data_IF_703514662235
#
_entry.id   IF_703514662235
#
_cell.length_a   1.000
_cell.length_b   1.000
_cell.length_c   1.000
_cell.angle_alpha   90.00
_cell.angle_beta   90.00
_cell.angle_gamma   90.00
#
_symmetry.space_group_name_H-M   'P 1'
#
loop_
_entity.id
_entity.type
_entity.pdbx_description
1 polymer ?
#
# COMPACT_ATOMS: atom_id res chain seq x y z
N UNK A 1 19.11 -5.69 -14.98
CA UNK A 1 18.18 -6.81 -15.57
C UNK A 1 18.94 -7.74 -16.77
N UNK A 2 18.81 -8.68 -16.94
CA UNK A 2 18.88 -9.38 -18.28
C UNK A 2 17.98 -10.06 -19.49
N UNK A 3 18.08 -9.78 -20.09
CA UNK A 3 17.04 -9.68 -21.38
C UNK A 3 17.88 -11.32 -22.05
N UNK A 4 16.51 -12.23 -22.28
CA UNK A 4 17.09 -13.58 -23.27
C UNK A 4 16.25 -13.80 -24.46
N UNK A 5 16.89 -12.94 -25.47
CA UNK A 5 16.15 -13.77 -26.25
C UNK A 5 15.82 -14.89 -26.61
N UNK A 6 14.63 -15.18 -27.45
CA UNK A 6 13.71 -16.20 -27.79
C UNK A 6 14.00 -17.65 -26.78
N UNK A 7 13.81 -17.15 -25.74
CA UNK A 7 13.47 -18.22 -24.74
C UNK A 7 12.67 -18.49 -23.83
N UNK A 8 11.90 -19.25 -23.85
CA UNK A 8 10.49 -19.38 -22.85
C UNK A 8 10.71 -19.63 -21.67
N UNK A 9 9.42 -18.95 -20.85
CA UNK A 9 9.41 -19.02 -19.68
C UNK A 9 9.93 -20.20 -18.63
N UNK A 10 9.87 -21.60 -19.04
CA UNK A 10 10.68 -22.84 -18.73
C UNK A 10 11.66 -22.62 -18.35
N UNK A 11 12.65 -22.51 -19.76
CA UNK A 11 14.14 -22.08 -19.68
C UNK A 11 14.60 -20.81 -19.07
N UNK A 12 13.94 -19.97 -18.84
CA UNK A 12 14.47 -18.86 -18.18
C UNK A 12 14.09 -19.40 -16.54
N UNK A 13 13.07 -20.22 -16.03
CA UNK A 13 13.30 -20.93 -14.71
C UNK A 13 14.63 -21.94 -14.39
N UNK A 14 15.27 -22.27 -15.74
CA UNK A 14 15.90 -23.12 -15.44
C UNK A 14 17.35 -22.85 -14.74
N UNK A 15 17.28 -21.50 -16.11
CA UNK A 15 18.60 -20.31 -15.63
C UNK A 15 18.60 -19.81 -14.29
N UNK A 16 17.42 -19.68 -13.68
CA UNK A 16 17.79 -19.27 -12.48
C UNK A 16 17.65 -19.92 -11.39
N UNK A 17 17.21 -21.24 -11.63
CA UNK A 17 17.99 -22.19 -10.70
C UNK A 17 19.00 -22.65 -10.61
N UNK A 18 19.76 -22.51 -11.83
CA UNK A 18 21.33 -23.04 -11.99
C UNK A 18 22.04 -21.81 -11.82
N UNK A 19 21.77 -20.29 -11.61
CA UNK A 19 22.09 -19.12 -11.07
C UNK A 19 21.98 -19.20 -9.71
N UNK A 20 20.93 -19.51 -8.58
CA UNK A 20 20.81 -19.43 -7.81
C UNK A 20 21.57 -20.84 -6.72
N UNK A 21 21.97 -22.03 -7.55
CA UNK A 21 22.66 -22.76 -6.86
C UNK A 21 24.28 -22.92 -7.06
N UNK A 22 24.23 -21.98 -8.04
CA UNK A 22 25.70 -21.11 -7.87
C UNK A 22 26.05 -20.28 -6.68
N UNK A 23 25.37 -19.70 -6.44
CA UNK A 23 25.30 -18.27 -5.85
C UNK A 23 25.28 -18.81 -4.69
N UNK A 24 24.34 -19.71 -3.83
CA UNK A 24 24.32 -20.20 -2.47
C UNK A 24 25.52 -20.94 -1.92
N UNK A 25 26.54 -21.53 -2.81
CA UNK A 25 28.05 -21.77 -2.26
C UNK A 25 28.79 -20.43 -2.01
N UNK A 26 28.53 -19.35 -2.50
CA UNK A 26 29.35 -18.19 -2.93
C UNK A 26 29.20 -17.06 -1.60
N UNK A 27 29.99 -16.84 -0.90
CA UNK A 27 30.26 -15.98 -0.10
C UNK A 27 31.24 -14.49 -0.19
N UNK A 28 31.13 -13.67 0.12
CA UNK A 28 31.93 -12.20 0.09
C UNK A 28 31.75 -12.02 1.84
N UNK A 29 33.61 -12.17 2.03
CA UNK A 29 34.09 -11.47 3.90
C UNK A 29 33.56 -12.84 4.40
N UNK A 30 33.23 -13.90 4.10
CA UNK A 30 32.69 -15.01 5.17
C UNK A 30 30.62 -14.63 5.01
N UNK A 31 30.42 -13.77 4.34
CA UNK A 31 28.88 -13.83 4.98
C UNK A 31 28.50 -14.36 3.46
N UNK A 32 27.57 -15.38 3.31
CA UNK A 32 26.89 -15.89 2.39
C UNK A 32 26.17 -15.00 1.56
N UNK A 33 26.27 -15.10 0.27
CA UNK A 33 25.90 -14.19 -0.28
C UNK A 33 24.04 -14.88 -1.27
N UNK A 34 23.40 -14.03 -0.95
CA UNK A 34 22.28 -14.03 -1.35
C UNK A 34 21.77 -12.84 -2.03
N UNK A 35 20.65 -13.65 -3.43
CA UNK A 35 20.62 -12.69 -4.46
C UNK A 35 19.22 -13.55 -4.81
N UNK A 36 17.98 -12.19 -4.94
CA UNK A 36 16.27 -12.78 -5.28
C UNK A 36 16.63 -12.28 -7.01
N UNK A 37 15.39 -13.64 -7.57
CA UNK A 37 15.39 -13.55 -8.84
C UNK A 37 13.58 -13.27 -9.04
N UNK A 38 13.66 -12.73 -10.33
CA UNK A 38 12.38 -12.59 -10.76
C UNK A 38 12.62 -13.13 -12.22
N UNK A 39 11.96 -13.17 -12.96
CA UNK A 39 11.46 -13.34 -14.30
C UNK A 39 10.34 -13.51 -15.05
N UNK A 40 10.10 -12.88 -16.34
CA UNK A 40 9.09 -12.64 -17.21
C UNK A 40 9.30 -13.01 -18.25
N UNK A 41 7.88 -13.45 -18.99
CA UNK A 41 8.14 -13.67 -20.84
C UNK A 41 7.23 -13.17 -21.16
N UNK A 42 7.53 -12.22 -22.00
CA UNK A 42 6.82 -11.46 -22.87
C UNK A 42 5.96 -12.74 -24.00
N UNK A 43 4.64 -13.17 -23.85
CA UNK A 43 4.09 -13.86 -24.71
C UNK A 43 2.93 -13.59 -25.59
N UNK A 44 2.48 -12.26 -25.67
CA UNK A 44 2.02 -11.53 -26.38
C UNK A 44 2.78 -10.45 -27.29
N UNK A 45 2.08 -9.77 -28.25
CA UNK A 45 2.37 -9.07 -29.18
C UNK A 45 1.85 -7.52 -28.47
N UNK A 46 1.05 -8.01 -28.03
CA UNK A 46 0.28 -6.40 -27.52
C UNK A 46 1.08 -6.11 -25.69
N UNK A 47 1.94 -7.14 -25.24
CA UNK A 47 2.72 -6.62 -24.45
C UNK A 47 3.50 -5.89 -24.18
N UNK A 48 3.90 -4.78 -23.94
CA UNK A 48 5.41 -4.34 -23.51
C UNK A 48 6.38 -4.56 -22.45
N UNK A 49 7.70 -4.00 -23.41
CA UNK A 49 8.50 -4.56 -21.94
C UNK A 49 8.67 -4.06 -20.90
N UNK A 50 7.84 -3.15 -20.67
CA UNK A 50 7.63 -2.61 -19.40
C UNK A 50 7.01 -3.07 -18.59
N UNK A 51 5.75 -3.88 -19.32
CA UNK A 51 5.07 -4.30 -17.96
C UNK A 51 5.59 -6.13 -18.20
N UNK A 52 6.08 -6.39 -19.08
CA UNK A 52 7.44 -7.71 -18.99
C UNK A 52 8.24 -7.77 -17.66
N UNK A 53 8.83 -6.14 -17.69
CA UNK A 53 9.67 -6.06 -16.75
C UNK A 53 9.29 -5.85 -15.45
N UNK A 54 8.01 -4.99 -14.85
CA UNK A 54 7.01 -5.06 -14.14
C UNK A 54 6.93 -6.73 -13.19
N UNK A 55 6.53 -7.46 -14.25
CA UNK A 55 5.93 -8.69 -13.73
C UNK A 55 7.31 -9.29 -13.61
N UNK A 56 8.16 -9.43 -13.99
CA UNK A 56 9.87 -9.86 -13.42
C UNK A 56 10.28 -9.28 -11.93
N UNK A 57 10.24 -8.33 -11.79
CA UNK A 57 10.34 -7.18 -10.62
C UNK A 57 9.81 -7.77 -9.19
N UNK A 58 7.86 -7.61 -9.74
CA UNK A 58 7.13 -8.32 -8.76
C UNK A 58 7.56 -9.96 -8.62
N UNK A 59 7.70 -10.57 -9.08
CA UNK A 59 8.36 -12.18 -8.57
C UNK A 59 9.46 -12.21 -8.06
N UNK A 60 10.20 -11.07 -8.55
CA UNK A 60 11.63 -11.03 -7.77
C UNK A 60 11.53 -10.70 -6.67
N UNK A 61 10.72 -9.79 -5.78
CA UNK A 61 10.54 -9.33 -4.60
C UNK A 61 8.72 -10.61 -3.86
N UNK A 62 8.77 -11.60 -4.71
CA UNK A 62 7.86 -11.82 -4.08
C UNK A 62 8.99 -13.04 -3.55
N UNK A 63 10.01 -13.86 -4.24
CA UNK A 63 11.18 -14.44 -3.78
C UNK A 63 12.04 -14.22 -2.88
N UNK A 64 12.21 -12.66 -3.04
CA UNK A 64 13.13 -12.30 -2.09
C UNK A 64 12.56 -12.18 -0.15
N UNK A 65 10.95 -12.35 -0.49
CA UNK A 65 10.43 -12.50 1.03
C UNK A 65 10.16 -14.12 0.90
N UNK A 66 9.51 -14.78 0.32
CA UNK A 66 10.01 -16.36 0.26
C UNK A 66 10.82 -17.07 0.85
N UNK A 67 12.39 -16.47 1.21
CA UNK A 67 13.68 -16.88 0.81
C UNK A 67 13.44 -17.43 2.67
N UNK A 68 12.78 -16.50 3.61
CA UNK A 68 12.62 -16.45 5.08
C UNK A 68 11.47 -17.19 5.87
N UNK A 69 11.20 -18.62 5.55
CA UNK A 69 9.86 -19.50 6.32
C UNK A 69 9.42 -18.17 7.17
N UNK A 70 10.31 -17.93 8.57
CA UNK A 70 10.02 -18.12 10.03
C UNK A 70 9.94 -16.40 10.28
N UNK A 71 10.14 -15.80 9.22
CA UNK A 71 10.68 -14.24 9.44
C UNK A 71 9.04 -13.43 8.78
N UNK A 72 8.01 -14.23 8.80
CA UNK A 72 6.71 -13.21 8.40
C UNK A 72 6.23 -12.22 8.76
N UNK A 73 5.54 -12.29 9.52
CA UNK A 73 5.23 -11.35 10.98
C UNK A 73 6.23 -10.03 11.24
N UNK A 74 7.65 -10.98 11.72
CA UNK A 74 8.24 -10.36 12.54
C UNK A 74 9.21 -9.09 11.48
N UNK A 75 8.86 -9.89 10.41
CA UNK A 75 9.57 -8.72 9.22
C UNK A 75 8.49 -7.61 8.59
N UNK A 76 7.28 -7.67 8.83
CA UNK A 76 6.19 -6.95 8.54
C UNK A 76 6.34 -5.56 9.75
N UNK A 77 6.18 -6.17 11.04
CA UNK A 77 6.23 -5.05 11.67
C UNK A 77 8.07 -4.40 11.99
N UNK A 78 8.92 -5.11 11.80
CA UNK A 78 10.25 -4.57 11.53
C UNK A 78 9.86 -3.26 10.25
N UNK A 79 9.72 -3.51 9.26
CA UNK A 79 8.95 -2.55 8.17
C UNK A 79 8.55 -1.80 8.83
N UNK A 80 7.36 -1.92 9.52
CA UNK A 80 6.20 -0.80 10.02
C UNK A 80 7.42 0.12 11.01
N UNK A 81 8.03 -0.83 11.78
CA UNK A 81 8.78 0.09 12.64
C UNK A 81 10.03 0.99 12.17
N UNK A 82 10.37 0.69 10.92
CA UNK A 82 11.55 1.85 9.92
C UNK A 82 10.10 2.40 9.93
N UNK A 83 9.03 2.78 9.26
CA UNK A 83 7.86 3.85 9.25
C UNK A 83 8.11 4.27 9.84
N UNK A 84 7.54 4.15 11.29
CA UNK A 84 7.38 5.07 12.46
C UNK A 84 8.62 5.54 12.74
N UNK A 85 9.66 4.77 12.97
CA UNK A 85 11.08 5.62 12.75
C UNK A 85 11.36 6.91 12.31
N UNK A 86 10.75 6.70 10.39
CA UNK A 86 11.21 7.73 9.85
C UNK A 86 10.09 8.72 10.12
N UNK A 87 8.72 8.50 10.26
CA UNK A 87 7.82 9.51 10.14
C UNK A 87 7.16 9.09 11.41
N UNK A 88 7.86 10.22 12.41
CA UNK A 88 7.21 10.23 13.80
C UNK A 88 5.57 10.77 13.75
N UNK A 89 5.05 10.24 14.47
CA UNK A 89 3.58 10.38 14.22
C UNK A 89 2.42 9.54 13.75
N UNK A 90 3.09 8.57 12.86
CA UNK A 90 3.12 7.84 12.13
C UNK A 90 1.94 6.55 12.50
N UNK A 91 2.44 6.07 13.82
CA UNK A 91 2.16 5.18 14.39
C UNK A 91 0.26 5.51 14.82
N UNK A 92 0.26 6.35 15.49
CA UNK A 92 -0.61 7.23 15.81
C UNK A 92 -1.64 7.67 14.95
N UNK A 93 -1.15 8.05 14.26
CA UNK A 93 -2.35 7.93 12.94
C UNK A 93 -2.71 7.07 12.06
N UNK A 94 -1.86 6.44 11.98
CA UNK A 94 -2.39 4.49 11.14
C UNK A 94 -3.93 4.02 12.31
N UNK A 95 -2.97 4.11 13.97
CA UNK A 95 -4.28 3.62 14.81
C UNK A 95 -5.25 4.13 15.23
N UNK A 96 -5.70 5.70 14.56
CA UNK A 96 -6.66 6.53 14.57
C UNK A 96 -7.59 6.35 13.29
N UNK A 97 -6.84 5.84 12.07
CA UNK A 97 -7.33 5.47 11.14
C UNK A 97 -7.84 4.00 10.95
N UNK A 98 -7.49 2.95 11.44
CA UNK A 98 -7.82 2.07 11.53
C UNK A 98 -9.22 2.13 13.07
N UNK A 99 -9.29 2.78 13.85
CA UNK A 99 -10.22 3.15 14.50
C UNK A 99 -11.62 3.24 14.03
N UNK A 100 -11.44 4.43 13.09
CA UNK A 100 -12.45 4.83 12.04
C UNK A 100 -13.07 3.67 11.49
N UNK A 101 -11.90 3.06 10.80
CA UNK A 101 -12.35 2.08 10.12
C UNK A 101 -13.17 0.83 10.43
N UNK A 102 -12.76 0.35 11.65
CA UNK A 102 -13.34 -0.39 12.46
C UNK A 102 -14.82 -0.22 12.84
N UNK A 103 -14.84 1.07 12.78
CA UNK A 103 -16.36 1.89 13.55
C UNK A 103 -17.23 1.97 12.23
N UNK A 104 -16.82 2.36 10.99
CA UNK A 104 -17.74 2.13 9.85
C UNK A 104 -17.94 0.86 9.42
N UNK A 105 -17.23 -0.22 9.72
CA UNK A 105 -17.08 -1.63 8.99
C UNK A 105 -17.96 -2.21 10.21
N UNK A 106 -18.34 -1.87 11.31
CA UNK A 106 -18.96 -2.54 12.47
C UNK A 106 -20.68 -1.96 12.13
N UNK A 107 -20.78 -0.88 11.86
CA UNK A 107 -22.12 -0.24 11.49
C UNK A 107 -22.85 -0.62 9.96
N UNK A 108 -21.83 -1.20 9.29
CA UNK A 108 -22.06 -1.75 7.92
C UNK A 108 -22.11 -3.54 8.05
N UNK A 109 -22.43 -3.91 9.13
CA UNK A 109 -22.47 -5.74 9.70
C UNK A 109 -21.45 -6.17 9.50
N UNK A 110 -19.84 -6.19 9.45
CA UNK A 110 -18.91 -6.89 8.74
C UNK A 110 -18.50 -7.85 9.85
N UNK A 111 -18.30 -9.34 9.92
CA UNK A 111 -18.34 -10.23 10.42
C UNK A 111 -16.77 -10.05 11.38
N UNK A 112 -16.57 -10.82 12.38
CA UNK A 112 -15.40 -10.65 12.64
C UNK A 112 -13.74 -10.58 11.86
N UNK A 113 -14.15 -11.60 11.21
CA UNK A 113 -12.89 -11.67 10.03
C UNK A 113 -12.28 -10.72 9.26
N UNK A 114 -13.60 -9.85 8.82
CA UNK A 114 -13.43 -8.80 7.80
C UNK A 114 -13.37 -7.67 8.67
N UNK A 115 -13.36 -7.34 10.12
CA UNK A 115 -13.06 -6.48 11.31
C UNK A 115 -11.91 -6.99 11.24
N UNK A 116 -10.85 -7.83 11.47
CA UNK A 116 -9.66 -8.54 11.84
C UNK A 116 -9.30 -7.65 10.56
N UNK A 117 -9.41 -8.03 9.12
CA UNK A 117 -9.00 -7.64 8.14
C UNK A 117 -9.01 -6.36 7.62
N UNK A 118 -9.66 -5.50 7.75
CA UNK A 118 -10.08 -4.00 7.38
C UNK A 118 -8.68 -3.58 8.51
N UNK A 119 -9.03 -3.91 9.51
CA UNK A 119 -8.02 -3.49 11.15
C UNK A 119 -6.48 -3.36 10.64
N UNK A 120 -6.42 -4.26 10.25
CA UNK A 120 -5.01 -4.90 9.54
C UNK A 120 -4.45 -4.03 8.15
N UNK A 121 -5.68 -3.77 7.02
CA UNK A 121 -5.37 -2.87 6.26
C UNK A 121 -4.91 -1.42 6.50
N UNK A 122 -5.76 -0.61 7.40
CA UNK A 122 -6.14 0.23 7.78
C UNK A 122 -4.11 0.89 8.61
N UNK A 123 -3.90 -0.62 9.21
CA UNK A 123 -2.50 -0.08 10.01
C UNK A 123 -1.72 -0.32 9.11
N UNK A 124 -1.65 -0.90 7.99
CA UNK A 124 -0.53 -1.36 6.81
C UNK A 124 -0.74 -0.18 5.82
N UNK A 125 -1.46 0.60 5.56
CA UNK A 125 -1.52 1.72 4.19
C UNK A 125 -0.75 2.17 3.36
N UNK A 126 -0.13 2.65 4.59
CA UNK A 126 1.24 3.65 4.87
C UNK A 126 2.61 2.59 4.49
N UNK A 127 2.49 1.61 4.72
CA UNK A 127 3.76 0.50 5.15
C UNK A 127 4.99 0.91 3.74
N UNK A 128 4.33 1.30 2.59
CA UNK A 128 5.14 1.76 1.50
C UNK A 128 5.82 2.92 1.56
N UNK A 129 5.80 3.71 2.57
CA UNK A 129 6.41 5.01 2.75
C UNK A 129 7.88 4.60 3.02
N UNK A 130 7.93 3.46 3.95
CA UNK A 130 9.58 2.78 4.18
C UNK A 130 10.63 3.24 3.49
N UNK A 131 10.48 3.05 1.50
CA UNK A 131 11.21 3.80 0.95
C UNK A 131 11.35 4.99 0.35
N UNK A 132 10.45 5.74 1.00
CA UNK A 132 10.73 7.57 0.80
C UNK A 132 11.70 8.05 1.05
N UNK A 133 12.93 7.78 0.68
CA UNK A 133 14.27 8.55 0.87
C UNK A 133 14.25 10.24 0.72
N UNK A 134 13.76 10.53 0.18
CA UNK A 134 14.08 12.18 -0.51
C UNK A 134 12.91 12.70 -0.31
N UNK A 135 11.84 12.25 0.36
CA UNK A 135 10.85 13.47 0.63
C UNK A 135 10.23 13.39 2.05
N UNK A 136 10.52 14.98 2.20
CA UNK A 136 10.43 15.46 3.38
C UNK A 136 8.59 15.95 3.83
N UNK A 137 7.81 15.15 4.36
CA UNK A 137 6.15 15.35 4.50
C UNK A 137 6.02 16.26 5.83
N UNK A 138 7.19 16.46 6.47
CA UNK A 138 7.58 17.20 7.43
C UNK A 138 7.37 19.10 7.22
N UNK A 139 7.86 18.86 5.95
CA UNK A 139 8.54 20.46 5.02
C UNK A 139 7.36 21.60 5.74
N UNK A 140 7.91 22.89 5.91
CA UNK A 140 6.76 23.91 5.54
C UNK A 140 6.55 23.57 3.97
N UNK A 141 4.88 24.17 4.02
CA UNK A 141 4.50 23.78 2.19
C UNK A 141 4.32 22.73 1.82
N UNK A 142 4.08 22.94 0.34
CA UNK A 142 3.55 21.91 -0.29
C UNK A 142 4.87 21.10 -0.80
N UNK A 143 4.56 19.59 -1.07
CA UNK A 143 5.65 18.81 -1.90
C UNK A 143 5.89 19.30 -3.06
N UNK A 144 7.25 18.95 -3.84
CA UNK A 144 7.51 19.61 -5.21
C UNK A 144 7.06 17.94 -6.20
N UNK A 145 6.80 18.73 -7.23
CA UNK A 145 6.46 17.57 -8.53
C UNK A 145 7.15 16.18 -8.21
N UNK A 146 8.48 16.16 -8.05
CA UNK A 146 9.15 14.83 -7.94
C UNK A 146 9.20 13.95 -6.92
N UNK A 147 8.74 14.60 -5.60
CA UNK A 147 8.43 14.50 -4.20
C UNK A 147 7.05 13.84 -3.96
N UNK A 148 6.23 14.75 -4.93
CA UNK A 148 4.39 13.74 -5.31
C UNK A 148 4.80 12.82 -5.82
N UNK A 149 5.34 12.96 -7.11
CA UNK A 149 5.51 11.12 -7.89
C UNK A 149 6.07 10.30 -6.97
N UNK A 150 7.08 10.69 -6.28
CA UNK A 150 7.67 9.42 -5.33
C UNK A 150 6.31 9.28 -4.09
N UNK A 151 5.93 10.31 -3.27
CA UNK A 151 4.81 9.47 -2.48
C UNK A 151 4.00 8.99 -3.14
N UNK A 152 3.32 9.14 -4.57
CA UNK A 152 2.31 8.28 -4.90
C UNK A 152 2.42 6.85 -5.32
N UNK A 153 3.62 6.99 -5.34
CA UNK A 153 4.28 5.02 -5.79
C UNK A 153 4.11 4.48 -4.40
N UNK A 154 4.25 5.01 -2.99
CA UNK A 154 3.95 4.21 -1.63
C UNK A 154 2.64 3.40 -1.74
N UNK A 155 1.88 3.14 -2.22
CA UNK A 155 0.52 1.99 -2.20
C UNK A 155 0.61 1.01 -3.39
N UNK A 156 1.62 1.18 -4.51
CA UNK A 156 2.83 -0.06 -4.71
C UNK A 156 3.34 -0.73 -4.41
N UNK A 157 4.07 -0.17 -3.58
CA UNK A 157 5.41 -0.64 -2.71
C UNK A 157 4.37 -1.40 -2.01
N UNK A 158 3.30 -0.83 -0.95
CA UNK A 158 2.81 -1.35 0.15
C UNK A 158 2.34 -3.00 -0.31
N UNK A 159 1.54 -2.53 -1.65
CA UNK A 159 0.73 -3.91 -2.39
C UNK A 159 1.86 -5.21 -2.59
N UNK A 160 2.96 -4.86 -3.01
CA UNK A 160 4.43 -5.61 -3.39
C UNK A 160 4.91 -6.62 -1.90
N UNK A 161 5.11 -5.51 -1.15
CA UNK A 161 5.61 -5.80 0.52
C UNK A 161 3.94 -6.78 0.93
N UNK A 162 3.17 -6.81 0.96
CA UNK A 162 1.80 -7.27 1.59
C UNK A 162 1.76 -8.90 0.44
N UNK A 163 1.90 -8.49 -0.67
CA UNK A 163 1.14 -9.63 -1.83
C UNK A 163 2.60 -10.84 -1.63
N UNK A 164 3.65 -10.77 -1.06
CA UNK A 164 4.66 -11.64 -0.85
C UNK A 164 4.30 -12.39 0.60
N UNK A 165 3.39 -11.83 1.13
CA UNK A 165 3.18 -12.39 2.69
C UNK A 165 1.43 -13.44 2.84
N UNK A 166 1.78 -14.63 2.71
CA UNK A 166 1.22 -15.56 3.02
C UNK A 166 -0.52 -15.23 3.47
N UNK A 167 -0.02 -14.36 5.09
CA UNK A 167 -1.32 -13.85 5.87
C UNK A 167 -1.93 -13.05 5.38
N UNK A 168 -1.40 -11.91 4.96
CA UNK A 168 -2.26 -11.03 4.75
C UNK A 168 -1.96 -9.83 3.01
N UNK A 169 -1.67 -11.42 1.89
CA UNK A 169 -1.81 -11.04 0.87
C UNK A 169 -2.53 -10.75 0.09
N UNK A 170 -3.85 -11.58 0.55
CA UNK A 170 -5.14 -11.16 0.53
C UNK A 170 -5.58 -9.80 0.48
N UNK A 171 -5.17 -9.25 1.41
CA UNK A 171 -4.83 -7.92 1.45
C UNK A 171 -4.41 -6.85 0.79
N UNK A 172 -3.68 -7.37 0.12
CA UNK A 172 -2.30 -6.32 -0.87
C UNK A 172 -3.42 -5.02 -1.88
N UNK A 173 -3.98 -5.74 -2.47
CA UNK A 173 -5.54 -4.91 -3.11
C UNK A 173 -5.43 -3.76 -2.53
N UNK A 174 -6.45 -3.83 -1.65
CA UNK A 174 -7.01 -3.04 -1.07
C UNK A 174 -5.80 -1.88 -0.30
N UNK A 175 -5.06 -2.00 -0.16
CA UNK A 175 -3.25 -0.98 -0.23
C UNK A 175 -2.87 -0.32 -1.36
N UNK A 176 -3.28 -0.97 -2.28
CA UNK A 176 -2.91 -0.41 -3.75
C UNK A 176 -3.99 0.13 -4.02
N UNK A 177 -5.27 0.38 -3.81
CA UNK A 177 -6.08 1.09 -4.10
C UNK A 177 -7.08 1.85 -2.97
N UNK A 178 -6.37 1.90 -2.01
CA UNK A 178 -6.68 3.34 -1.24
C UNK A 178 -6.23 4.76 -1.13
N UNK A 179 -5.87 5.15 -2.55
CA UNK A 179 -6.05 6.34 -3.30
C UNK A 179 -6.62 6.56 -4.32
N UNK A 180 -7.31 5.00 -5.00
CA UNK A 180 -8.65 5.57 -5.95
C UNK A 180 -9.28 6.42 -5.24
N UNK A 181 -9.88 8.00 -6.03
CA UNK A 181 -11.17 8.15 -6.38
C UNK A 181 -12.30 7.53 -6.58
N UNK A 182 -13.34 7.93 -6.26
CA UNK A 182 -14.87 7.29 -6.63
C UNK A 182 -15.13 7.61 -7.78
N UNK A 183 -14.55 8.92 -8.29
CA UNK A 183 -14.92 9.15 -10.32
C UNK A 183 -14.00 8.89 -11.09
N UNK A 184 -12.34 7.96 -10.81
CA UNK A 184 -11.53 7.63 -11.48
C UNK A 184 -10.84 8.46 -11.44
N UNK A 185 -10.41 9.78 -10.70
CA UNK A 185 -9.45 10.78 -11.17
C UNK A 185 -7.92 10.03 -9.74
N UNK A 186 -8.49 9.19 -8.64
CA UNK A 186 -7.34 9.00 -8.33
C UNK A 186 -5.99 7.75 -8.76
N UNK A 187 -5.14 7.30 -7.56
CA UNK A 187 -4.01 6.87 -8.24
C UNK A 187 -3.83 5.13 -7.42
N UNK A 188 -3.01 4.63 -7.95
CA UNK A 188 -2.22 4.09 -9.13
C UNK A 188 -3.53 3.59 -10.24
N UNK A 189 -4.54 3.01 -10.44
CA UNK A 189 -5.26 2.10 -10.97
C UNK A 189 -6.09 3.24 -12.18
N UNK A 190 -6.58 3.83 -11.61
CA UNK A 190 -7.45 5.15 -11.63
C UNK A 190 -9.37 4.44 -12.09
N UNK A 191 -9.25 3.86 -11.10
CA UNK A 191 -10.59 2.64 -10.23
C UNK A 191 -11.66 3.53 -10.08
N UNK A 192 -13.02 3.27 -10.49
CA UNK A 192 -13.83 4.31 -10.79
C UNK A 192 -15.05 3.63 -9.62
N UNK A 193 -15.73 4.19 -8.83
CA UNK A 193 -16.69 3.60 -8.03
C UNK A 193 -17.12 2.17 -7.59
N UNK A 194 -17.61 1.29 -7.61
CA UNK A 194 -17.75 0.12 -7.01
C UNK A 194 -16.54 -1.38 -7.76
N UNK A 195 -15.72 -0.49 -8.98
CA UNK A 195 -14.26 -0.91 -9.17
C UNK A 195 -13.27 -1.41 -7.80
N UNK A 196 -13.39 -0.37 -7.05
CA UNK A 196 -12.63 0.16 -5.61
C UNK A 196 -13.44 -0.64 -4.95
N UNK A 197 -12.64 -1.56 -3.86
CA UNK A 197 -12.70 -2.59 -3.47
C UNK A 197 -13.63 -2.05 -2.14
N UNK A 198 -14.32 -2.08 -1.43
CA UNK A 198 -15.13 -1.61 -0.40
C UNK A 198 -14.03 -1.26 0.85
N UNK A 199 -13.06 -1.99 1.26
CA UNK A 199 -12.19 -1.69 2.70
C UNK A 199 -11.56 -0.37 1.75
N UNK A 200 -10.76 -0.36 0.95
CA UNK A 200 -10.15 0.83 0.25
C UNK A 200 -11.49 2.21 0.66
N UNK A 201 -12.10 2.05 0.26
CA UNK A 201 -13.13 2.92 0.04
C UNK A 201 -13.43 3.64 1.27
N UNK A 202 -13.20 2.79 2.71
CA UNK A 202 -13.76 3.34 4.60
C UNK A 202 -12.52 3.88 4.46
N UNK A 203 -11.09 2.91 4.38
CA UNK A 203 -9.35 3.81 4.11
C UNK A 203 -9.99 4.95 3.54
N UNK A 204 -10.38 4.90 2.54
CA UNK A 204 -10.24 6.57 1.62
C UNK A 204 -10.63 7.76 2.51
N UNK A 205 -11.86 7.43 3.03
CA UNK A 205 -12.98 8.46 4.27
C UNK A 205 -12.05 8.47 5.56
N UNK A 206 -11.42 7.54 5.99
CA UNK A 206 -10.48 7.54 7.40
C UNK A 206 -9.35 8.40 7.00
N UNK A 207 -8.79 7.99 6.46
CA UNK A 207 -7.33 8.60 6.36
C UNK A 207 -7.65 10.23 5.82
N UNK A 208 -8.67 10.42 5.04
CA UNK A 208 -8.75 12.06 4.97
C UNK A 208 -9.54 12.74 6.02
N UNK A 209 -9.94 12.13 7.17
CA UNK A 209 -11.07 12.42 8.31
C UNK A 209 -9.54 13.18 9.02
N UNK A 210 -8.61 11.94 9.48
CA UNK A 210 -7.79 11.90 9.80
C UNK A 210 -6.56 13.52 9.74
N UNK A 211 -6.27 12.79 8.66
CA UNK A 211 -5.60 14.04 7.44
C UNK A 211 -5.93 15.70 7.75
N UNK A 212 -7.36 15.69 7.66
CA UNK A 212 -8.00 17.27 8.46
C UNK A 212 -8.26 17.44 9.75
N UNK A 213 -7.88 16.73 10.83
CA UNK A 213 -8.12 16.59 12.15
C UNK A 213 -6.41 16.21 13.12
N UNK A 214 -5.74 16.28 12.22
CA UNK A 214 -4.24 16.11 12.86
C UNK A 214 -3.33 17.06 12.48
N UNK A 215 -2.94 17.45 13.63
CA UNK A 215 -1.88 18.48 13.63
C UNK A 215 -1.04 18.21 12.59
N UNK A 216 -0.70 19.57 11.66
CA UNK A 216 -0.10 19.12 10.95
C UNK A 216 1.02 20.69 10.69
N UNK A 217 1.91 20.75 10.36
CA UNK A 217 2.80 21.87 11.04
C UNK A 217 2.90 22.83 9.86
N UNK A 218 2.14 22.18 8.55
CA UNK A 218 1.87 23.19 7.32
C UNK A 218 0.55 23.52 7.32
N UNK A 219 -0.40 23.14 7.94
CA UNK A 219 -2.17 23.77 7.90
C UNK A 219 -2.26 23.44 9.41
N UNK A 220 -3.72 24.30 9.53
CA UNK A 220 -4.19 24.47 10.99
C UNK A 220 -5.10 23.31 10.80
N UNK A 221 -5.64 22.35 11.70
CA UNK A 221 -6.66 21.75 12.17
C UNK A 221 -7.90 21.95 11.67
N UNK A 222 -8.50 21.24 10.70
CA UNK A 222 -9.86 21.59 10.66
C UNK A 222 -10.88 21.25 11.88
N UNK A 223 -12.30 22.82 11.70
CA UNK A 223 -13.05 22.25 12.38
C UNK A 223 -14.00 21.57 12.20
N UNK A 224 -15.20 20.65 13.10
CA UNK A 224 -15.77 19.86 13.05
C UNK A 224 -16.69 20.28 11.37
N UNK A 225 -17.08 20.97 11.58
CA UNK A 225 -18.06 21.67 10.59
C UNK A 225 -17.14 21.57 9.09
N UNK A 226 -15.91 22.57 9.29
CA UNK A 226 -15.64 22.21 7.94
C UNK A 226 -14.80 20.85 7.42
N UNK A 227 -14.78 20.11 8.18
CA UNK A 227 -14.49 18.32 8.04
C UNK A 227 -15.92 17.88 7.31
N UNK A 228 -17.04 18.02 7.89
CA UNK A 228 -18.09 17.46 7.41
C UNK A 228 -18.67 17.96 6.05
N UNK A 229 -18.38 19.68 5.81
CA UNK A 229 -18.47 20.58 4.52
C UNK A 229 -17.64 19.88 3.28
N UNK A 230 -16.59 19.52 3.78
CA UNK A 230 -15.50 19.06 3.27
C UNK A 230 -15.35 17.36 2.47
N UNK A 231 -16.03 16.98 2.93
CA UNK A 231 -16.49 15.38 3.38
C UNK A 231 -17.45 15.26 1.92
N UNK A 232 -18.81 16.21 2.49
CA UNK A 232 -20.31 16.31 1.59
C UNK A 232 -19.92 16.79 0.19
N UNK A 233 -18.89 18.10 0.14
CA UNK A 233 -18.07 18.51 -1.42
C UNK A 233 -17.71 17.36 -2.12
N UNK A 234 -16.81 16.74 -1.67
CA UNK A 234 -16.13 15.59 -2.39
C UNK A 234 -16.82 14.20 -2.84
N UNK A 235 -18.44 14.33 -1.79
CA UNK A 235 -18.70 12.69 -1.77
C UNK A 235 -19.42 12.65 -3.73
N UNK A 236 -18.92 11.10 -4.30
CA UNK A 236 -19.25 11.46 -5.66
C UNK A 236 -18.12 11.56 -6.53
N UNK A 237 -17.04 12.60 -5.76
CA UNK A 237 -15.79 12.44 -6.73
C UNK A 237 -14.66 11.81 -5.99
N UNK A 238 -14.18 11.97 -4.95
CA UNK A 238 -13.30 11.32 -3.82
C UNK A 238 -13.51 10.51 -3.03
N UNK A 239 -14.51 10.51 -2.66
CA UNK A 239 -15.21 9.71 -1.98
C UNK A 239 -16.43 8.81 -2.35
N UNK A 240 -16.56 7.63 -1.90
CA UNK A 240 -18.07 7.10 -2.42
C UNK A 240 -18.69 7.39 -1.51
N UNK A 241 -20.08 8.14 -1.65
CA UNK A 241 -21.52 9.37 -0.98
C UNK A 241 -22.13 8.05 -0.20
N UNK A 242 -22.42 6.94 -0.13
CA UNK A 242 -22.84 5.97 0.74
C UNK A 242 -21.75 5.72 1.77
N UNK A 243 -20.72 5.82 1.55
CA UNK A 243 -19.90 5.31 2.38
C UNK A 243 -19.71 7.24 3.30
N UNK A 244 -19.60 8.27 3.18
CA UNK A 244 -19.43 9.73 3.27
C UNK A 244 -21.01 9.32 4.71
N UNK A 245 -22.25 9.31 3.67
CA UNK A 245 -23.44 9.11 4.75
C UNK A 245 -23.21 8.01 5.55
N UNK A 246 -22.84 6.87 5.59
CA UNK A 246 -22.69 6.73 7.03
C UNK A 246 -21.01 7.11 7.98
N UNK A 247 -20.56 7.57 7.04
CA UNK A 247 -19.41 8.11 8.19
C UNK A 247 -19.75 9.11 8.97
N UNK A 248 -20.94 9.93 8.08
CA UNK A 248 -21.21 11.43 9.02
C UNK A 248 -22.54 10.72 9.82
N UNK A 249 -23.43 10.09 9.72
CA UNK A 249 -24.46 9.57 10.20
C UNK A 249 -24.36 8.96 11.42
N UNK A 250 -23.35 8.05 11.75
CA UNK A 250 -23.36 6.95 12.13
C UNK A 250 -21.93 7.01 13.58
N UNK A 251 -20.78 7.34 12.34
CA UNK A 251 -19.26 7.56 13.06
C UNK A 251 -18.82 8.27 13.92
N UNK A 252 -19.38 9.29 13.00
CA UNK A 252 -18.55 10.78 13.32
C UNK A 252 -19.19 11.26 15.16
N UNK A 253 -20.24 11.00 15.31
CA UNK A 253 -21.15 11.11 16.12
C UNK A 253 -20.34 10.95 17.98
N UNK A 254 -19.27 9.36 17.39
CA UNK A 254 -18.96 8.64 18.55
C UNK A 254 -17.54 9.18 18.72
N UNK A 255 -16.91 10.14 17.55
CA UNK A 255 -15.84 10.52 17.78
C UNK A 255 -15.29 11.34 18.40
N UNK A 256 -15.23 11.79 19.75
CA UNK A 256 -15.01 12.96 20.49
C UNK A 256 -14.48 14.15 20.05
#
# INVERSE_FOLDING_TARGET
>A
AIVLPSTSLKEAEQIVARLQKLISVEKVNDIPLSISFGWACKTKITETLEETFKQAENMMYKHKLYSYPSIRMDSLNSILEMVYEKFPGEKEYSEQVAEICCLMAKEQGFTEKQLEDIKAVSLLHDIGKVTLSGVNLFKPGKLDEIEWIELKRHPEIGYRILSSNSEVGKLAEYILTHHENWDGSGYPGGLKGEEIPLPSRIVRIADAYVAMTSHRNYRADLTREQVIEELKKNAGTQFDPYQVEIFLAKVLPQLN
#
